data_IF_478347073970
#
_entry.id   IF_478347073970
#
_cell.length_a   1.000
_cell.length_b   1.000
_cell.length_c   1.000
_cell.angle_alpha   90.00
_cell.angle_beta   90.00
_cell.angle_gamma   90.00
#
_symmetry.space_group_name_H-M   'P 1'
#
loop_
_entity.id
_entity.type
_entity.pdbx_description
1 polymer ?
#
# COMPACT_ATOMS: atom_id res chain seq x y z
N UNK A 1 10.92 -33.31 11.13
CA UNK A 1 11.37 -32.20 10.46
C UNK A 1 10.30 -31.17 10.11
N UNK A 2 9.94 -30.21 11.13
CA UNK A 2 8.90 -29.26 10.96
C UNK A 2 9.08 -28.11 9.89
N UNK A 3 10.34 -27.46 9.91
CA UNK A 3 10.80 -26.28 9.26
C UNK A 3 10.80 -25.51 7.67
N UNK A 4 11.01 -26.72 7.32
CA UNK A 4 10.99 -26.54 5.38
C UNK A 4 9.20 -26.59 5.21
N UNK A 5 8.48 -26.87 5.95
CA UNK A 5 7.20 -26.70 5.14
C UNK A 5 6.53 -25.67 5.18
N UNK A 6 6.67 -24.60 6.26
CA UNK A 6 6.37 -23.68 6.15
C UNK A 6 7.07 -22.39 5.58
N UNK A 7 8.65 -22.88 5.44
CA UNK A 7 8.98 -21.68 4.16
C UNK A 7 7.87 -21.86 2.70
N UNK A 8 7.76 -22.99 2.26
CA UNK A 8 6.66 -23.43 1.34
C UNK A 8 5.47 -23.05 1.04
N UNK A 9 4.83 -23.46 2.00
CA UNK A 9 3.77 -23.24 2.49
C UNK A 9 3.28 -20.84 2.24
N UNK A 10 4.24 -20.50 2.78
CA UNK A 10 4.56 -18.96 2.77
C UNK A 10 4.86 -18.47 1.31
N UNK A 11 5.61 -19.31 0.30
CA UNK A 11 6.01 -19.02 -1.27
C UNK A 11 4.28 -18.94 -1.74
N UNK A 12 3.51 -20.07 -1.59
CA UNK A 12 2.46 -20.17 -2.63
C UNK A 12 1.46 -19.69 -2.16
N UNK A 13 1.09 -18.93 -0.97
CA UNK A 13 0.22 -18.08 -1.16
C UNK A 13 0.45 -16.63 -1.30
N UNK A 14 2.21 -16.59 -1.39
CA UNK A 14 2.22 -15.24 -2.11
C UNK A 14 2.07 -15.44 -3.44
N UNK A 15 2.25 -16.53 -4.32
CA UNK A 15 2.07 -16.60 -5.91
C UNK A 15 0.99 -15.99 -6.03
N UNK A 16 -0.53 -16.94 -5.32
CA UNK A 16 -1.78 -16.41 -5.86
C UNK A 16 -2.14 -15.37 -5.69
N UNK A 17 -1.36 -14.19 -4.92
CA UNK A 17 -1.74 -12.92 -4.79
C UNK A 17 -1.29 -12.02 -5.57
N UNK A 18 -0.11 -12.45 -6.08
CA UNK A 18 1.02 -12.01 -7.37
C UNK A 18 0.13 -12.03 -8.30
N UNK A 19 -0.81 -13.07 -8.86
CA UNK A 19 -1.57 -13.44 -10.31
C UNK A 19 -2.46 -12.24 -9.42
N UNK A 20 -3.62 -11.79 -8.62
CA UNK A 20 -4.26 -11.02 -8.79
C UNK A 20 -3.71 -9.92 -9.11
N UNK A 21 -2.63 -9.28 -8.63
CA UNK A 21 -1.81 -7.88 -8.76
C UNK A 21 -1.47 -7.56 -9.99
N UNK A 22 -0.67 -9.04 -10.66
CA UNK A 22 -0.59 -8.62 -12.22
C UNK A 22 -2.02 -8.78 -13.19
N UNK A 23 -2.93 -9.61 -12.83
CA UNK A 23 -4.44 -9.49 -13.28
C UNK A 23 -5.06 -7.48 -13.51
N UNK A 24 -4.60 -7.12 -12.27
CA UNK A 24 -5.17 -5.85 -12.19
C UNK A 24 -4.03 -4.89 -12.37
N UNK A 25 -2.95 -5.30 -12.65
CA UNK A 25 -1.82 -3.95 -13.36
C UNK A 25 -2.45 -4.39 -15.13
N UNK A 26 -2.61 -5.39 -15.23
CA UNK A 26 -2.94 -5.49 -16.98
C UNK A 26 -4.32 -5.20 -17.27
N UNK A 27 -5.18 -5.06 -16.41
CA UNK A 27 -6.40 -4.06 -16.56
C UNK A 27 -6.34 -2.43 -16.51
N UNK A 28 -5.53 -2.29 -15.71
CA UNK A 28 -4.97 -1.39 -15.50
C UNK A 28 -4.05 -0.07 -17.06
N UNK A 29 -3.45 -1.07 -17.30
CA UNK A 29 -2.18 -0.71 -18.52
C UNK A 29 -3.27 -1.92 -19.96
N UNK A 30 -4.32 -2.18 -19.76
CA UNK A 30 -5.18 -2.40 -20.65
C UNK A 30 -6.32 -0.57 -20.86
N UNK A 31 -7.07 -0.61 -20.03
CA UNK A 31 -7.44 0.99 -19.68
C UNK A 31 -6.72 2.47 -20.20
N UNK A 32 -5.69 2.22 -19.72
CA UNK A 32 -4.44 3.49 -20.44
C UNK A 32 -4.42 2.98 -22.26
N UNK A 33 -3.96 1.59 -22.61
CA UNK A 33 -4.10 1.65 -23.83
C UNK A 33 -4.97 1.89 -24.84
N UNK A 34 -6.40 1.77 -23.84
CA UNK A 34 -7.43 2.06 -24.59
C UNK A 34 -7.77 3.64 -24.69
N UNK A 35 -6.98 4.25 -23.59
CA UNK A 35 -7.42 5.99 -23.47
C UNK A 35 -6.32 6.67 -24.29
N UNK A 36 -5.17 5.84 -25.07
CA UNK A 36 -4.38 6.45 -25.44
C UNK A 36 -3.93 5.81 -27.26
N UNK A 37 -4.47 4.67 -27.48
CA UNK A 37 -4.44 4.38 -29.04
C UNK A 37 -5.83 3.75 -29.34
N UNK A 38 -6.78 3.91 -28.16
CA UNK A 38 -7.97 3.49 -28.70
C UNK A 38 -9.06 4.09 -29.25
N UNK A 39 -8.62 4.98 -29.37
CA UNK A 39 -9.73 6.36 -29.68
C UNK A 39 -10.43 6.26 -30.65
N UNK A 40 -9.45 6.04 -32.11
CA UNK A 40 -10.11 5.87 -33.26
C UNK A 40 -11.30 4.82 -32.73
N UNK A 41 -11.36 3.85 -32.32
CA UNK A 41 -12.11 2.37 -32.30
C UNK A 41 -13.16 2.30 -30.97
N UNK A 42 -12.99 3.41 -29.84
CA UNK A 42 -14.15 3.78 -28.92
C UNK A 42 -15.12 4.87 -30.03
N UNK A 43 -14.49 5.68 -30.84
CA UNK A 43 -15.64 6.74 -31.88
C UNK A 43 -16.52 5.59 -32.43
N UNK A 44 -16.26 4.69 -32.50
CA UNK A 44 -17.09 2.88 -33.61
C UNK A 44 -18.10 3.05 -32.78
N UNK A 45 -18.21 2.82 -31.39
CA UNK A 45 -18.96 2.23 -30.37
C UNK A 45 -19.59 3.47 -30.25
N UNK A 46 -20.81 3.84 -30.34
CA UNK A 46 -21.92 4.67 -30.19
C UNK A 46 -22.59 4.87 -28.52
N UNK A 47 -22.23 3.98 -27.96
CA UNK A 47 -21.44 4.17 -26.10
C UNK A 47 -21.62 5.18 -25.90
N UNK A 48 -20.39 6.25 -26.55
CA UNK A 48 -20.00 7.12 -26.36
C UNK A 48 -20.70 8.67 -27.04
N UNK A 49 -21.63 8.67 -26.92
CA UNK A 49 -22.32 9.35 -28.41
C UNK A 49 -22.76 11.07 -27.26
N UNK A 50 -22.90 10.92 -25.71
CA UNK A 50 -23.77 11.71 -24.99
C UNK A 50 -22.06 12.66 -24.30
N UNK A 51 -20.83 12.48 -24.97
CA UNK A 51 -19.68 13.07 -24.60
C UNK A 51 -19.89 15.04 -25.86
N UNK A 52 -19.62 15.76 -24.95
CA UNK A 52 -20.03 17.38 -25.66
C UNK A 52 -18.45 17.43 -26.75
N UNK A 53 -19.03 18.37 -27.61
CA UNK A 53 -18.05 18.47 -29.36
C UNK A 53 -17.09 19.23 -28.91
N UNK A 54 -16.71 19.97 -27.97
CA UNK A 54 -15.60 20.17 -27.96
C UNK A 54 -14.48 19.35 -26.93
N UNK A 55 -14.71 17.74 -26.79
CA UNK A 55 -13.63 17.53 -25.40
C UNK A 55 -13.94 15.82 -26.04
N UNK A 56 -14.41 15.69 -26.86
CA UNK A 56 -14.90 14.14 -27.00
C UNK A 56 -13.74 12.93 -26.67
N UNK A 57 -12.65 13.27 -26.95
CA UNK A 57 -11.33 12.15 -26.93
C UNK A 57 -11.16 12.33 -25.26
N UNK A 58 -10.93 13.22 -24.71
CA UNK A 58 -11.00 13.69 -23.03
C UNK A 58 -12.28 12.78 -22.68
N UNK A 59 -13.55 12.54 -23.08
CA UNK A 59 -14.53 12.03 -22.47
C UNK A 59 -14.30 10.87 -22.90
N UNK A 60 -14.37 10.31 -23.98
CA UNK A 60 -14.40 9.28 -24.39
C UNK A 60 -12.66 8.13 -23.55
N UNK A 61 -11.74 8.77 -23.56
CA UNK A 61 -11.11 8.04 -22.70
C UNK A 61 -11.01 8.32 -21.34
N UNK A 62 -11.80 8.80 -20.79
CA UNK A 62 -12.06 8.83 -19.42
C UNK A 62 -13.16 7.72 -18.80
N UNK A 63 -14.42 8.13 -20.02
CA UNK A 63 -15.34 7.35 -19.74
C UNK A 63 -14.51 5.73 -19.90
N UNK A 64 -13.90 5.46 -20.43
CA UNK A 64 -13.25 3.99 -20.87
C UNK A 64 -12.59 3.59 -19.23
N UNK A 65 -11.88 4.40 -18.97
CA UNK A 65 -11.21 4.40 -17.57
C UNK A 65 -12.24 3.87 -16.56
N UNK A 66 -13.42 4.74 -16.25
CA UNK A 66 -14.43 4.64 -15.37
C UNK A 66 -15.37 3.27 -15.73
N UNK A 67 -15.20 2.67 -16.67
CA UNK A 67 -15.94 1.10 -16.98
C UNK A 67 -14.92 -0.12 -16.63
N UNK A 68 -13.64 0.32 -17.25
CA UNK A 68 -12.78 -0.35 -16.63
C UNK A 68 -11.96 -0.60 -15.15
N UNK A 69 -12.46 0.17 -14.54
CA UNK A 69 -12.09 0.66 -12.91
C UNK A 69 -13.33 -0.27 -12.08
N UNK A 70 -14.81 0.11 -12.76
CA UNK A 70 -16.00 -0.62 -11.95
C UNK A 70 -16.18 -1.68 -12.06
N UNK A 71 -15.54 -2.58 -13.77
CA UNK A 71 -15.37 -4.12 -13.62
C UNK A 71 -14.08 -4.83 -12.27
N UNK A 72 -12.96 -4.44 -12.57
CA UNK A 72 -12.32 -4.98 -12.07
C UNK A 72 -12.71 -4.39 -10.47
N UNK A 73 -13.13 -3.72 -10.06
CA UNK A 73 -13.92 -3.50 -8.31
C UNK A 73 -14.71 -4.45 -8.54
N UNK A 74 -15.79 -4.48 -9.09
CA UNK A 74 -17.10 -5.15 -8.55
C UNK A 74 -16.45 -6.53 -8.97
N UNK A 75 -15.66 -7.07 -9.78
CA UNK A 75 -14.80 -8.64 -9.44
C UNK A 75 -14.35 -8.90 -7.97
N UNK A 76 -13.26 -7.82 -7.48
CA UNK A 76 -12.42 -7.64 -6.49
C UNK A 76 -13.58 -7.76 -5.28
N UNK A 77 -14.46 -7.01 -5.07
CA UNK A 77 -15.66 -7.15 -4.60
C UNK A 77 -15.97 -7.99 -3.89
N UNK A 78 -17.07 -8.98 -5.40
CA UNK A 78 -17.63 -10.47 -5.70
C UNK A 78 -15.97 -11.24 -4.93
N UNK A 79 -14.81 -11.37 -4.84
CA UNK A 79 -14.41 -12.27 -4.54
C UNK A 79 -13.18 -11.75 -3.09
N UNK A 80 -14.29 -10.52 -2.25
CA UNK A 80 -14.16 -10.15 -0.99
C UNK A 80 -15.80 -10.86 -0.20
N UNK A 81 -16.45 -10.48 -1.04
CA UNK A 81 -17.76 -11.28 -0.69
C UNK A 81 -17.39 -12.71 -0.74
N UNK A 82 -17.24 -13.67 -1.72
CA UNK A 82 -17.13 -15.14 -1.47
C UNK A 82 -16.14 -15.51 -0.50
N UNK A 83 -14.68 -15.09 -0.30
CA UNK A 83 -13.69 -15.15 0.62
C UNK A 83 -14.42 -14.96 2.01
N UNK A 84 -15.17 -13.80 2.29
CA UNK A 84 -16.11 -13.77 3.78
C UNK A 84 -16.77 -14.22 3.92
N UNK A 85 -18.05 -14.97 3.01
CA UNK A 85 -18.81 -16.09 3.00
C UNK A 85 -18.23 -17.65 3.28
N UNK A 86 -16.53 -17.56 3.07
CA UNK A 86 -16.52 -19.02 3.58
C UNK A 86 -16.26 -19.95 2.51
N UNK A 87 -16.42 -19.38 1.16
CA UNK A 87 -16.15 -20.07 -0.37
C UNK A 87 -14.92 -20.26 -0.61
N UNK A 88 -14.61 -21.68 -0.12
CA UNK A 88 -12.74 -22.22 -0.23
C UNK A 88 -12.48 -23.03 -1.51
N UNK A 89 -11.64 -22.70 -2.46
CA UNK A 89 -11.23 -23.53 -3.32
C UNK A 89 -10.05 -24.45 -3.26
N UNK A 90 -10.34 -26.08 -3.48
CA UNK A 90 -9.66 -26.69 -3.71
C UNK A 90 -8.30 -26.46 -4.17
N UNK A 91 -6.75 -26.31 -3.56
CA UNK A 91 -5.71 -25.81 -4.36
C UNK A 91 -5.42 -26.68 -5.70
N UNK A 92 -5.60 -27.91 -5.73
CA UNK A 92 -5.20 -28.14 -6.80
C UNK A 92 -5.84 -27.53 -8.26
N UNK A 93 -7.27 -27.28 -7.94
CA UNK A 93 -8.15 -26.54 -8.73
C UNK A 93 -8.05 -24.93 -9.07
N UNK A 94 -7.30 -24.69 -8.46
CA UNK A 94 -7.08 -22.92 -7.94
C UNK A 94 -6.56 -22.23 -9.60
N UNK A 95 -6.14 -22.74 -10.31
CA UNK A 95 -5.47 -22.31 -11.52
C UNK A 95 -6.01 -22.79 -12.19
N UNK A 96 -7.04 -23.57 -12.61
CA UNK A 96 -7.93 -23.90 -13.36
C UNK A 96 -9.54 -23.06 -13.52
N UNK A 97 -10.00 -22.67 -12.04
CA UNK A 97 -10.95 -21.99 -11.39
C UNK A 97 -10.51 -20.27 -12.21
N UNK A 98 -9.13 -19.95 -11.72
CA UNK A 98 -9.04 -18.75 -12.46
C UNK A 98 -8.66 -18.15 -13.66
N UNK A 99 -8.23 -19.14 -14.25
CA UNK A 99 -8.41 -19.30 -16.04
C UNK A 99 -9.84 -19.43 -16.48
N UNK A 100 -10.66 -20.24 -16.07
CA UNK A 100 -11.87 -21.06 -16.65
C UNK A 100 -13.08 -20.30 -16.26
N UNK A 101 -13.22 -19.27 -14.90
CA UNK A 101 -14.12 -18.88 -14.51
C UNK A 101 -14.11 -17.38 -13.88
N UNK A 102 -12.77 -16.97 -13.53
CA UNK A 102 -12.52 -15.65 -13.33
C UNK A 102 -12.15 -14.77 -14.15
N UNK A 103 -11.22 -15.11 -14.78
CA UNK A 103 -10.78 -14.77 -16.17
C UNK A 103 -12.31 -14.13 -17.06
N UNK A 104 -12.88 -15.10 -17.38
CA UNK A 104 -14.29 -15.01 -18.21
C UNK A 104 -15.17 -13.95 -17.26
N UNK A 105 -15.51 -14.05 -15.88
CA UNK A 105 -16.08 -13.20 -15.36
C UNK A 105 -15.79 -12.09 -15.26
N UNK A 106 -14.58 -11.50 -15.01
CA UNK A 106 -13.63 -10.42 -15.27
C UNK A 106 -14.06 -9.96 -16.99
N UNK A 107 -13.67 -10.43 -17.78
CA UNK A 107 -14.41 -9.93 -19.08
C UNK A 107 -15.21 -9.80 -19.14
N UNK A 108 -16.74 -10.83 -18.86
CA UNK A 108 -18.24 -10.42 -18.99
C UNK A 108 -18.80 -9.46 -18.28
N UNK A 109 -17.92 -8.94 -16.60
CA UNK A 109 -17.98 -7.63 -16.12
C UNK A 109 -17.49 -6.55 -16.80
N UNK A 110 -16.23 -6.74 -17.56
CA UNK A 110 -16.27 -5.44 -18.65
C UNK A 110 -16.44 -5.30 -19.49
N UNK A 111 -17.21 -6.65 -20.36
CA UNK A 111 -18.31 -6.03 -21.83
C UNK A 111 -19.48 -5.83 -21.33
N UNK A 112 -20.08 -6.52 -20.33
CA UNK A 112 -21.41 -5.89 -19.02
C UNK A 112 -21.46 -4.56 -18.98
N UNK A 113 -19.99 -4.00 -19.15
CA UNK A 113 -20.29 -1.70 -18.77
C UNK A 113 -20.14 -1.28 -19.46
N UNK A 114 -20.17 -2.41 -21.15
CA UNK A 114 -19.92 -1.39 -22.14
C UNK A 114 -21.76 -0.69 -22.28
N UNK A 115 -22.73 -2.07 -21.47
CA UNK A 115 -24.05 -1.97 -22.30
C UNK A 115 -24.81 -0.79 -20.80
N UNK A 116 -23.88 -0.15 -19.72
CA UNK A 116 -24.36 0.63 -18.77
C UNK A 116 -24.47 2.46 -19.47
N UNK A 117 -25.26 3.12 -19.23
CA UNK A 117 -25.16 4.60 -20.11
C UNK A 117 -24.27 5.08 -19.51
N UNK A 118 -23.22 6.23 -19.81
CA UNK A 118 -22.51 7.76 -19.24
C UNK A 118 -23.47 8.19 -17.98
N UNK A 119 -24.87 8.81 -17.90
CA UNK A 119 -25.41 9.15 -16.51
C UNK A 119 -25.30 8.25 -15.41
N UNK A 120 -25.01 7.19 -15.30
CA UNK A 120 -24.30 6.16 -14.43
C UNK A 120 -23.12 5.91 -13.45
N UNK A 121 -22.15 6.49 -14.67
CA UNK A 121 -20.38 6.68 -14.49
C UNK A 121 -20.51 8.11 -14.19
N UNK A 122 -21.45 9.02 -14.22
CA UNK A 122 -21.72 10.37 -14.13
C UNK A 122 -21.50 10.59 -12.57
N UNK A 123 -23.08 9.52 -12.37
CA UNK A 123 -22.72 9.34 -10.98
C UNK A 123 -21.40 8.26 -10.23
N UNK A 124 -20.86 7.60 -10.77
CA UNK A 124 -19.92 6.67 -9.98
C UNK A 124 -18.41 7.67 -9.85
N UNK A 125 -18.40 8.80 -11.04
CA UNK A 125 -17.47 9.51 -9.99
C UNK A 125 -16.82 10.06 -8.82
N UNK A 126 -18.20 10.83 -8.38
CA UNK A 126 -18.28 11.68 -7.08
C UNK A 126 -17.63 10.24 -5.96
N UNK A 127 -18.73 9.36 -6.02
CA UNK A 127 -18.45 7.91 -5.46
C UNK A 127 -16.87 7.67 -5.35
N UNK A 128 -15.89 6.80 -6.33
CA UNK A 128 -14.71 6.89 -6.54
C UNK A 128 -13.91 7.80 -6.15
N UNK A 129 -14.10 8.84 -6.18
CA UNK A 129 -13.56 10.40 -5.90
C UNK A 129 -13.48 10.36 -3.50
N UNK A 130 -14.49 10.35 -3.29
CA UNK A 130 -14.87 9.27 -1.91
C UNK A 130 -14.05 8.59 -1.38
N UNK A 131 -14.29 7.08 -2.07
CA UNK A 131 -13.93 6.40 -1.99
C UNK A 131 -12.33 5.55 -2.27
N UNK A 132 -11.61 6.80 -3.63
CA UNK A 132 -10.07 6.84 -3.33
C UNK A 132 -9.26 7.55 -2.06
N UNK A 133 -10.31 8.17 -1.21
CA UNK A 133 -9.80 9.11 -0.08
C UNK A 133 -9.38 8.11 0.76
N UNK A 134 -10.42 6.54 0.69
CA UNK A 134 -9.79 5.65 2.24
C UNK A 134 -8.78 5.20 1.52
N UNK A 135 -8.83 4.69 0.66
CA UNK A 135 -7.42 4.10 -0.49
C UNK A 135 -5.99 4.77 -0.28
N UNK A 136 -6.39 6.08 -0.28
CA UNK A 136 -4.96 7.00 0.23
C UNK A 136 -4.56 7.04 2.06
N UNK A 137 -5.91 6.74 2.14
CA UNK A 137 -5.24 6.20 3.81
C UNK A 137 -4.51 5.20 4.01
N UNK A 138 -4.78 4.04 2.99
CA UNK A 138 -4.13 3.12 3.60
C UNK A 138 -2.27 3.21 2.42
N UNK A 139 -2.19 4.04 2.03
CA UNK A 139 -1.14 4.14 1.06
C UNK A 139 -0.29 5.07 1.73
N UNK A 140 -0.75 6.22 2.84
CA UNK A 140 0.01 7.10 3.55
C UNK A 140 0.59 5.94 4.51
N UNK A 141 -0.53 4.69 5.30
CA UNK A 141 0.20 3.83 6.42
C UNK A 141 1.22 2.79 5.36
N UNK A 142 1.20 3.01 4.21
CA UNK A 142 2.08 1.98 3.78
C UNK A 142 3.48 2.76 3.53
N UNK A 143 3.37 4.17 3.34
CA UNK A 143 4.77 4.43 3.27
C UNK A 143 5.43 5.10 4.48
N UNK A 144 4.57 5.06 4.88
CA UNK A 144 5.07 5.09 6.56
C UNK A 144 5.92 4.27 7.21
N UNK A 145 5.28 2.64 7.07
CA UNK A 145 5.87 1.72 7.07
C UNK A 145 6.96 1.22 6.28
N UNK A 146 7.19 1.67 5.36
CA UNK A 146 8.27 1.83 4.38
C UNK A 146 9.30 2.48 5.11
N UNK A 147 9.60 3.88 5.39
CA UNK A 147 10.31 4.72 6.10
C UNK A 147 10.51 3.96 7.27
N UNK A 148 10.06 3.75 8.17
CA UNK A 148 10.20 3.41 9.42
C UNK A 148 11.32 1.44 8.49
N UNK A 149 10.67 0.58 7.87
CA UNK A 149 11.76 -0.43 7.46
C UNK A 149 12.88 0.10 6.86
N UNK A 150 12.99 1.13 5.63
CA UNK A 150 14.23 1.61 5.16
C UNK A 150 14.97 2.25 5.95
N UNK A 151 14.55 2.59 7.18
CA UNK A 151 15.81 3.39 8.68
C UNK A 151 15.84 2.46 9.25
N UNK A 152 15.51 1.36 9.35
CA UNK A 152 15.75 0.53 10.51
C UNK A 152 16.77 -0.62 9.59
N UNK A 153 16.48 -1.21 8.28
CA UNK A 153 17.20 -1.87 7.77
C UNK A 153 18.92 -1.28 7.11
N UNK A 154 18.71 0.06 7.44
CA UNK A 154 20.28 0.87 6.71
C UNK A 154 20.88 1.27 8.33
N UNK A 155 20.47 1.36 9.30
CA UNK A 155 20.65 0.93 11.01
C UNK A 155 21.53 0.11 10.86
N UNK A 156 21.09 -1.30 10.83
CA UNK A 156 21.49 -2.47 10.95
C UNK A 156 22.36 -2.70 9.79
N UNK A 157 22.04 -2.26 8.50
CA UNK A 157 23.38 -2.05 7.76
C UNK A 157 25.44 -1.45 8.22
N UNK A 158 24.59 -0.39 9.11
CA UNK A 158 25.60 0.62 9.65
C UNK A 158 25.92 -0.22 10.88
N UNK A 159 25.46 -0.88 11.72
CA UNK A 159 25.68 -1.44 12.86
C UNK A 159 27.09 -2.92 12.52
N UNK A 160 26.29 -3.54 11.80
CA UNK A 160 26.69 -4.83 11.29
C UNK A 160 28.11 -4.61 10.03
N UNK A 161 28.55 -3.65 9.85
CA UNK A 161 29.78 -3.14 9.00
C UNK A 161 30.71 -2.36 10.17
N UNK A 162 30.19 -1.82 11.32
CA UNK A 162 31.00 -1.74 12.22
C UNK A 162 31.46 -2.84 13.14
N UNK A 163 30.55 -3.72 13.80
CA UNK A 163 30.73 -4.95 13.89
C UNK A 163 32.29 -5.75 13.22
N UNK A 164 31.92 -5.97 12.17
CA UNK A 164 32.69 -6.85 11.13
C UNK A 164 33.90 -5.76 10.89
N UNK A 165 34.47 -4.43 11.17
CA UNK A 165 35.58 -3.54 10.66
C UNK A 165 36.18 -3.62 12.53
N UNK A 166 35.42 -4.04 13.56
CA UNK A 166 36.02 -3.78 14.90
C UNK A 166 36.86 -5.40 15.03
N UNK A 167 36.18 -6.45 14.52
CA UNK A 167 37.04 -8.00 14.21
C UNK A 167 38.04 -7.50 13.21
N UNK A 168 38.59 -6.71 12.88
CA UNK A 168 39.96 -7.03 12.43
C UNK A 168 40.04 -7.37 11.37
N UNK A 169 38.51 -7.51 10.21
CA UNK A 169 38.82 -8.19 8.44
C UNK A 169 39.18 -6.80 7.79
N UNK A 170 39.13 -5.46 7.90
CA UNK A 170 39.62 -4.85 6.82
C UNK A 170 40.78 -4.18 7.65
N UNK A 171 41.57 -3.56 6.36
CA UNK A 171 42.77 -2.55 6.51
C UNK A 171 42.50 -1.65 6.73
N UNK A 172 43.87 -0.91 7.59
CA UNK A 172 43.71 0.20 8.23
C UNK A 172 44.42 1.45 7.24
N UNK A 173 43.60 1.63 6.26
CA UNK A 173 43.81 2.60 5.28
C UNK A 173 42.73 3.03 4.80
N UNK A 174 42.65 4.58 4.81
CA UNK A 174 41.22 5.12 4.87
C UNK A 174 40.09 4.45 5.29
N UNK A 175 39.21 4.83 5.62
CA UNK A 175 37.72 5.22 5.88
C UNK A 175 37.22 3.56 5.66
N UNK A 176 37.84 2.35 6.41
CA UNK A 176 36.92 1.07 6.28
C UNK A 176 35.53 0.70 5.12
N UNK A 177 35.79 0.43 4.00
CA UNK A 177 35.13 1.38 2.60
C UNK A 177 33.33 0.86 2.90
N UNK A 178 32.98 -0.43 3.67
CA UNK A 178 31.97 -0.70 3.74
C UNK A 178 31.30 0.01 5.17
N UNK A 179 31.63 0.48 6.04
CA UNK A 179 31.19 1.73 6.95
C UNK A 179 31.06 2.92 6.12
N UNK A 180 31.75 3.77 5.59
CA UNK A 180 31.60 4.83 5.04
C UNK A 180 30.96 4.46 3.71
N UNK A 181 30.56 3.71 3.30
CA UNK A 181 29.58 3.76 2.11
C UNK A 181 28.20 4.39 2.69
N UNK A 182 27.69 2.79 3.65
CA UNK A 182 26.60 2.83 4.20
C UNK A 182 26.34 4.18 5.13
N UNK A 183 27.37 4.68 6.03
CA UNK A 183 27.34 6.57 6.44
C UNK A 183 27.21 7.46 5.44
N UNK A 184 27.97 6.92 4.41
CA UNK A 184 27.82 8.29 3.18
C UNK A 184 26.38 8.06 2.62
N UNK A 185 26.18 7.17 2.72
CA UNK A 185 24.88 6.70 1.81
C UNK A 185 23.25 7.18 2.80
N UNK A 186 23.88 6.92 4.17
CA UNK A 186 22.51 7.39 4.78
C UNK A 186 22.02 9.00 4.94
N UNK A 187 23.72 9.69 4.81
CA UNK A 187 23.50 11.15 5.12
C UNK A 187 23.53 12.00 3.70
N UNK A 188 23.88 10.95 2.73
CA UNK A 188 23.33 11.50 1.25
C UNK A 188 21.81 11.25 0.96
N UNK A 189 21.62 10.23 1.03
CA UNK A 189 19.84 10.15 1.02
C UNK A 189 19.10 11.07 2.47
N UNK A 190 19.50 11.64 3.72
CA UNK A 190 18.78 13.00 4.60
C UNK A 190 19.05 14.29 3.67
N UNK A 191 20.21 14.35 3.32
CA UNK A 191 21.00 15.77 3.10
C UNK A 191 19.69 15.98 1.44
N UNK A 192 20.10 14.90 0.47
CA UNK A 192 19.32 14.78 -0.93
C UNK A 192 18.31 15.60 -0.83
N UNK A 193 17.00 14.44 0.19
CA UNK A 193 16.13 14.70 0.35
C UNK A 193 15.70 15.97 0.81
N UNK A 194 16.22 16.95 1.81
CA UNK A 194 15.98 17.95 2.48
C UNK A 194 16.15 18.90 1.32
N UNK A 195 16.94 18.64 0.65
CA UNK A 195 17.68 19.89 -0.77
C UNK A 195 16.80 19.54 -1.31
N UNK A 196 15.84 18.14 -1.98
CA UNK A 196 14.90 18.28 -2.76
C UNK A 196 13.50 18.73 -2.34
N UNK A 197 13.45 18.87 -0.85
CA UNK A 197 12.05 19.23 0.08
C UNK A 197 12.15 20.73 -0.04
N UNK A 198 13.30 21.36 0.21
CA UNK A 198 13.00 22.60 0.15
C UNK A 198 13.20 23.23 -1.49
N UNK A 199 13.82 23.06 -1.92
CA UNK A 199 13.80 23.47 -3.91
C UNK A 199 12.01 23.29 -4.31
N UNK A 200 11.65 22.48 -3.85
CA UNK A 200 10.32 22.12 -4.27
C UNK A 200 9.06 22.71 -3.60
N UNK A 201 9.31 23.30 -2.46
CA UNK A 201 8.97 24.46 -1.40
C UNK A 201 8.85 25.74 -1.87
N UNK A 202 10.47 26.01 -2.33
CA UNK A 202 11.16 27.22 -3.07
C UNK A 202 9.72 27.00 -4.35
N UNK A 203 10.10 26.42 -5.12
CA UNK A 203 9.25 26.51 -6.68
C UNK A 203 7.43 26.54 -6.38
N UNK A 204 6.78 25.79 -5.45
CA UNK A 204 5.32 25.81 -4.68
C UNK A 204 5.54 27.69 -4.49
N UNK A 205 6.26 28.27 -3.70
CA UNK A 205 5.67 29.42 -3.58
C UNK A 205 5.96 30.79 -4.95
N UNK A 206 6.88 29.83 -6.37
CA UNK A 206 7.46 30.88 -7.11
C UNK A 206 5.81 30.37 -8.08
N UNK A 207 5.69 29.18 -8.32
CA UNK A 207 4.47 28.88 -8.80
C UNK A 207 2.92 29.29 -8.41
N UNK A 208 2.59 29.20 -7.39
CA UNK A 208 1.61 29.29 -6.48
C UNK A 208 1.27 30.52 -5.21
N UNK A 209 2.55 31.11 -5.02
CA UNK A 209 2.50 32.28 -4.21
C UNK A 209 1.51 33.37 -3.83
N UNK A 210 0.57 33.92 -5.05
CA UNK A 210 0.24 35.03 -5.10
C UNK A 210 -1.48 34.79 -4.62
N UNK A 211 -1.53 33.67 -4.79
CA UNK A 211 -2.67 32.91 -4.17
C UNK A 211 -2.99 32.80 -3.29
N UNK A 212 -4.29 33.33 -2.13
CA UNK A 212 -4.02 33.14 -0.49
C UNK A 212 -3.98 31.82 -0.41
N UNK A 213 -4.70 30.57 -1.35
CA UNK A 213 -4.87 29.51 -0.83
C UNK A 213 -3.74 28.99 -1.19
N UNK A 214 -2.48 29.16 -1.89
CA UNK A 214 -1.60 28.69 -2.60
C UNK A 214 -0.59 28.82 -1.58
N UNK A 215 -0.52 30.35 -0.81
CA UNK A 215 0.31 30.48 0.19
C UNK A 215 -0.17 29.82 1.42
N UNK A 216 -1.55 29.54 1.65
CA UNK A 216 -1.93 28.90 2.70
C UNK A 216 -1.74 27.21 2.79
N UNK A 217 -2.07 26.74 2.32
CA UNK A 217 -1.80 25.16 1.50
C UNK A 217 0.39 25.03 1.36
N UNK A 218 0.91 26.23 1.05
CA UNK A 218 2.55 25.70 1.03
C UNK A 218 3.36 26.57 2.33
N UNK A 219 2.28 26.92 3.27
CA UNK A 219 2.83 27.19 4.24
C UNK A 219 2.44 26.58 5.24
N UNK A 220 1.36 26.06 5.65
CA UNK A 220 0.86 24.69 6.01
C UNK A 220 1.91 23.32 6.06
N UNK A 221 2.19 23.45 5.12
CA UNK A 221 3.74 22.05 4.34
C UNK A 221 5.07 21.99 5.06
N UNK A 222 5.34 23.69 4.73
CA UNK A 222 6.48 23.99 5.34
C UNK A 222 6.68 24.00 6.65
N UNK A 223 5.62 24.52 7.69
CA UNK A 223 5.89 24.61 9.36
C UNK A 223 5.55 23.02 9.68
N UNK A 224 4.55 22.16 8.83
CA UNK A 224 4.69 20.55 9.34
C UNK A 224 5.86 19.71 9.50
N UNK A 225 6.24 20.15 8.08
CA UNK A 225 7.27 19.31 7.56
C UNK A 225 8.18 19.76 8.73
N UNK A 226 8.62 21.31 8.99
CA UNK A 226 10.20 21.58 10.17
C UNK A 226 9.71 21.40 11.05
N UNK A 227 8.46 21.01 11.48
CA UNK A 227 8.82 20.28 13.28
C UNK A 227 8.29 19.21 13.48
N UNK A 228 7.86 18.28 12.01
CA UNK A 228 8.17 16.95 12.46
C UNK A 228 9.87 16.76 12.29
N UNK A 229 10.50 17.62 11.60
CA UNK A 229 12.21 17.20 11.36
C UNK A 229 12.66 17.27 12.74
N UNK A 230 12.13 18.67 13.47
CA UNK A 230 12.59 19.14 14.96
C UNK A 230 12.02 18.04 16.03
N UNK A 231 11.09 17.72 15.95
CA UNK A 231 10.77 16.49 16.57
C UNK A 231 11.07 15.41 16.67
N UNK A 232 11.83 14.82 15.80
CA UNK A 232 12.22 13.78 15.43
C UNK A 232 13.84 13.66 15.93
N UNK A 233 14.56 14.78 15.55
CA UNK A 233 15.56 15.05 16.11
C UNK A 233 16.19 15.25 17.69
N UNK A 234 15.23 15.94 18.28
CA UNK A 234 14.92 15.68 19.57
C UNK A 234 15.88 14.41 20.75
N UNK A 235 16.15 14.86 21.44
CA UNK A 235 16.17 13.78 22.66
C UNK A 235 15.12 13.04 23.21
N UNK A 236 14.16 13.71 23.18
CA UNK A 236 12.70 12.90 24.13
C UNK A 236 12.39 12.05 22.77
N UNK A 237 12.74 11.64 21.65
CA UNK A 237 12.57 10.38 20.80
C UNK A 237 13.06 9.52 19.89
N UNK A 238 14.87 10.26 19.33
CA UNK A 238 15.55 9.46 18.79
C UNK A 238 14.81 8.77 17.88
N UNK A 239 14.41 9.23 17.08
CA UNK A 239 13.88 8.82 15.78
C UNK A 239 14.45 8.47 14.66
N UNK A 240 15.62 9.54 14.76
CA UNK A 240 16.44 10.13 13.52
C UNK A 240 16.11 10.22 12.69
N UNK A 241 16.91 11.13 11.41
CA UNK A 241 16.55 11.69 10.50
C UNK A 241 15.71 11.52 8.90
N UNK A 242 15.73 9.66 9.17
CA UNK A 242 15.35 9.11 7.57
C UNK A 242 13.93 9.32 7.85
N UNK A 243 13.28 8.79 8.86
CA UNK A 243 11.91 9.36 8.73
C UNK A 243 10.52 10.51 8.26
N UNK A 244 11.33 11.37 9.41
CA UNK A 244 10.98 12.76 8.58
C UNK A 244 11.12 13.40 7.35
N UNK A 245 12.41 12.94 6.81
CA UNK A 245 13.02 13.47 5.53
C UNK A 245 11.64 12.75 4.72
N UNK A 246 11.63 11.37 4.38
CA UNK A 246 10.81 10.74 3.58
C UNK A 246 8.95 10.96 3.74
N UNK A 247 8.85 11.57 4.73
CA UNK A 247 7.28 11.89 5.08
C UNK A 247 7.29 13.06 4.39
N UNK A 248 8.25 14.54 4.67
CA UNK A 248 8.18 15.80 4.33
C UNK A 248 8.45 15.54 2.78
N UNK A 249 9.23 14.55 1.66
CA UNK A 249 8.34 14.92 0.24
C UNK A 249 7.43 14.53 0.46
N UNK A 250 6.68 13.54 0.65
CA UNK A 250 5.15 12.88 0.44
C UNK A 250 4.62 14.10 1.08
N UNK A 251 4.52 14.58 1.89
CA UNK A 251 4.06 16.00 2.19
C UNK A 251 3.89 16.93 1.12
N UNK A 252 5.24 17.54 0.61
CA UNK A 252 5.09 18.57 -0.42
C UNK A 252 4.67 17.67 -1.92
N UNK A 253 5.08 16.70 -2.28
CA UNK A 253 4.08 15.81 -3.50
C UNK A 253 2.58 15.83 -3.03
N UNK A 254 1.63 15.64 -2.15
CA UNK A 254 0.41 15.89 -2.01
C UNK A 254 0.30 17.27 -1.68
N UNK A 255 1.41 18.31 -1.37
CA UNK A 255 0.77 20.00 -1.75
C UNK A 255 0.57 20.18 -3.22
N UNK A 256 1.63 19.92 -3.81
CA UNK A 256 2.13 19.93 -5.19
C UNK A 256 0.49 19.23 -6.47
N UNK A 257 0.30 18.04 -5.81
CA UNK A 257 -0.96 17.53 -6.09
C UNK A 257 -2.07 18.52 -6.04
N UNK A 258 -2.78 18.58 -4.74
CA UNK A 258 -3.19 19.30 -4.27
C UNK A 258 -3.45 20.97 -5.30
N UNK A 259 -2.83 21.30 -5.51
CA UNK A 259 -2.51 23.03 -5.84
C UNK A 259 -2.68 22.91 -7.41
N UNK A 260 -2.33 21.83 -8.04
CA UNK A 260 -2.48 21.79 -9.35
C UNK A 260 -3.71 21.15 -9.94
N UNK A 261 -4.58 20.68 -8.78
CA UNK A 261 -5.76 20.15 -9.02
C UNK A 261 -6.81 21.37 -9.10
N UNK A 262 -6.12 23.03 -8.11
CA UNK A 262 -7.09 24.04 -8.07
C UNK A 262 -8.02 24.24 -9.18
N UNK A 263 -9.18 24.58 -9.62
CA UNK A 263 -9.87 24.83 -10.77
C UNK A 263 -9.83 26.26 -11.18
N UNK A 264 -9.40 27.02 -10.10
CA UNK A 264 -8.94 28.39 -10.61
C UNK A 264 -7.62 28.62 -11.07
N UNK A 265 -7.41 28.38 -12.38
CA UNK A 265 -6.30 28.36 -12.99
C UNK A 265 -5.24 30.11 -12.90
N UNK A 266 -6.36 31.11 -12.95
CA UNK A 266 -5.16 32.20 -12.32
C UNK A 266 -4.03 32.12 -11.26
N UNK A 267 -4.54 31.33 -10.74
CA UNK A 267 -3.63 31.68 -9.39
C UNK A 267 -2.01 30.60 -9.53
N UNK A 268 -1.87 30.05 -11.26
CA UNK A 268 -0.62 29.63 -11.90
C UNK A 268 0.29 30.67 -12.34
N UNK A 269 0.67 32.23 -12.16
CA UNK A 269 1.40 32.78 -12.76
C UNK A 269 2.34 33.10 -11.58
N UNK A 270 3.48 33.57 -12.08
CA UNK A 270 5.20 34.35 -11.94
C UNK A 270 5.99 34.15 -12.76
N UNK A 271 6.17 34.92 -13.53
CA UNK A 271 7.69 35.25 -14.32
C UNK A 271 7.91 34.39 -15.06
N UNK A 272 7.36 33.49 -15.69
CA UNK A 272 7.70 32.33 -16.86
C UNK A 272 6.58 32.80 -17.25
N UNK A 273 6.48 32.51 -19.02
CA UNK A 273 6.38 32.49 -20.27
C UNK A 273 4.81 31.56 -19.80
N UNK A 274 3.58 31.63 -20.36
CA UNK A 274 3.07 30.15 -20.51
C UNK A 274 3.61 29.15 -20.75
N UNK A 275 3.42 27.81 -20.58
CA UNK A 275 3.94 26.57 -21.36
C UNK A 275 3.60 26.95 -22.51
N UNK A 276 3.96 26.00 -23.36
CA UNK A 276 3.34 25.59 -24.55
C UNK A 276 2.18 24.72 -24.19
N UNK A 277 1.23 24.66 -25.29
CA UNK A 277 0.43 23.42 -24.88
C UNK A 277 1.21 22.05 -24.80
N UNK A 278 2.15 22.02 -25.78
CA UNK A 278 3.15 20.60 -25.49
C UNK A 278 3.44 20.04 -24.23
N UNK A 279 4.11 21.32 -23.65
CA UNK A 279 4.56 21.43 -22.72
C UNK A 279 3.87 21.13 -21.22
N UNK A 280 2.04 21.89 -21.26
CA UNK A 280 1.67 21.37 -20.37
C UNK A 280 1.39 19.72 -20.58
N UNK A 281 0.56 19.67 -21.39
CA UNK A 281 0.21 18.22 -21.89
C UNK A 281 1.50 17.06 -21.14
N UNK A 282 2.23 17.69 -21.45
CA UNK A 282 3.97 16.43 -21.11
C UNK A 282 3.62 16.86 -19.47
N UNK A 283 3.79 18.26 -18.62
CA UNK A 283 3.89 18.09 -17.50
C UNK A 283 2.89 17.59 -16.37
N UNK A 284 1.48 17.44 -17.08
CA UNK A 284 0.24 16.60 -16.84
C UNK A 284 0.68 15.42 -17.05
N UNK A 285 0.87 14.40 -18.24
CA UNK A 285 1.27 13.44 -18.05
C UNK A 285 2.37 12.37 -17.35
N UNK A 286 3.31 13.02 -16.82
CA UNK A 286 4.36 12.88 -15.98
C UNK A 286 4.17 12.77 -14.94
N UNK A 287 2.90 13.85 -14.18
CA UNK A 287 2.29 14.20 -12.93
C UNK A 287 1.92 12.27 -12.77
N UNK A 288 0.61 12.59 -13.80
CA UNK A 288 0.01 11.16 -13.71
C UNK A 288 0.56 9.85 -14.19
N UNK A 289 1.68 10.15 -14.22
CA UNK A 289 2.78 8.49 -14.57
C UNK A 289 3.41 8.31 -13.27
N UNK A 290 3.45 9.72 -12.38
CA UNK A 290 4.50 9.62 -11.07
C UNK A 290 3.25 9.20 -10.12
N UNK A 291 2.56 9.78 -10.47
CA UNK A 291 1.73 9.15 -9.06
C UNK A 291 0.87 8.02 -9.63
N UNK A 292 0.81 7.11 -10.63
CA UNK A 292 0.62 5.70 -11.33
C UNK A 292 1.49 5.10 -10.52
N UNK A 293 2.53 5.16 -10.38
CA UNK A 293 3.87 4.77 -9.77
C UNK A 293 4.20 4.77 -8.66
N UNK A 294 3.58 5.44 -7.72
CA UNK A 294 3.52 5.82 -6.15
C UNK A 294 2.42 5.11 -5.79
N UNK A 295 1.13 5.19 -6.65
CA UNK A 295 0.07 4.05 -6.36
C UNK A 295 0.42 2.34 -6.43
N UNK A 296 1.04 2.60 -7.66
CA UNK A 296 1.63 0.66 -7.96
C UNK A 296 2.57 0.17 -6.77
N UNK A 297 3.43 0.97 -6.42
CA UNK A 297 4.42 0.66 -5.35
C UNK A 297 3.42 0.15 -3.51
N UNK A 298 2.57 1.31 -3.25
CA UNK A 298 1.87 1.13 -2.46
C UNK A 298 0.73 0.12 -2.38
N UNK A 299 0.10 -0.32 -3.01
CA UNK A 299 -0.17 -1.35 -3.75
C UNK A 299 0.04 -2.71 -3.74
N UNK A 300 1.27 -3.02 -4.03
CA UNK A 300 1.81 -4.13 -3.99
C UNK A 300 2.80 -3.93 -2.60
N UNK A 301 2.90 -3.16 -1.72
CA UNK A 301 3.52 -2.86 -0.79
C UNK A 301 2.38 -3.51 0.20
N UNK A 302 0.99 -3.00 0.26
CA UNK A 302 0.01 -3.46 1.25
C UNK A 302 -0.27 -4.32 0.96
N UNK A 303 -0.69 -5.01 0.08
CA UNK A 303 -0.99 -6.24 -0.26
C UNK A 303 -0.06 -7.84 0.27
N UNK A 304 1.63 -7.30 0.54
CA UNK A 304 2.63 -8.33 0.42
C UNK A 304 2.48 -8.13 2.08
N UNK A 305 2.36 -6.71 3.25
CA UNK A 305 2.47 -6.40 4.56
C UNK A 305 1.27 -7.09 4.71
N UNK A 306 -0.13 -6.89 4.30
CA UNK A 306 -1.21 -8.08 4.59
C UNK A 306 -1.40 -9.35 4.65
N UNK A 307 -0.42 -9.70 3.90
CA UNK A 307 -0.17 -11.27 3.94
C UNK A 307 0.86 -11.63 5.23
N UNK A 308 1.33 -11.11 5.43
CA UNK A 308 2.46 -11.24 6.96
C UNK A 308 1.67 -11.11 8.19
N UNK A 309 0.83 -9.90 7.80
CA UNK A 309 -0.15 -9.64 9.25
C UNK A 309 -1.48 -11.09 9.43
N UNK A 310 -1.80 -11.39 8.36
CA UNK A 310 -2.76 -12.23 8.31
C UNK A 310 -2.77 -13.94 8.61
N UNK A 311 -1.62 -13.77 7.93
CA UNK A 311 -0.82 -15.28 8.34
C UNK A 311 -0.62 -15.03 9.87
N UNK A 312 -0.07 -14.55 10.92
CA UNK A 312 0.52 -14.50 11.91
C UNK A 312 -0.64 -14.47 12.73
N UNK A 313 -2.37 -14.13 12.64
CA UNK A 313 -3.30 -14.31 13.06
C UNK A 313 -3.71 -15.62 12.62
N UNK A 314 -3.72 -16.21 11.51
CA UNK A 314 -4.18 -17.22 11.54
C UNK A 314 -3.37 -18.74 12.47
N UNK A 315 -2.06 -18.42 12.42
CA UNK A 315 -1.27 -19.41 13.16
C UNK A 315 -1.49 -19.50 14.36
N UNK A 316 -2.09 -18.10 15.02
CA UNK A 316 -2.35 -17.95 16.86
C UNK A 316 -3.92 -18.57 17.11
N UNK A 317 -4.54 -18.80 15.74
CA UNK A 317 -5.86 -19.63 15.96
C UNK A 317 -6.13 -21.12 15.33
N UNK A 318 -4.20 -21.73 15.17
CA UNK A 318 -4.50 -23.66 15.29
C UNK A 318 -4.48 -23.28 16.59
N UNK A 319 -5.08 -24.41 17.42
CA UNK A 319 -4.77 -24.87 18.78
C UNK A 319 -3.60 -25.46 18.96
N UNK A 320 -2.35 -25.63 20.08
CA UNK A 320 -1.45 -26.45 20.43
C UNK A 320 -1.45 -27.90 20.07
N UNK A 321 -0.77 -28.77 19.43
CA UNK A 321 -0.99 -29.85 19.59
C UNK A 321 -0.71 -30.90 20.57
N UNK A 322 -2.02 -30.76 21.03
CA UNK A 322 -1.90 -31.88 22.64
C UNK A 322 -0.83 -32.72 22.74
N UNK A 323 -0.32 -32.29 23.86
CA UNK A 323 1.01 -33.64 23.56
C UNK A 323 0.43 -34.67 24.37
N UNK A 324 0.63 -35.42 23.36
CA UNK A 324 0.17 -37.39 24.10
C UNK A 324 1.49 -37.52 24.94
N UNK A 325 2.12 -37.54 26.07
CA UNK A 325 3.08 -37.61 26.83
C UNK A 325 3.15 -38.86 26.67
N UNK A 326 4.63 -40.04 26.27
CA UNK A 326 4.52 -41.12 26.32
C UNK A 326 6.19 -41.08 26.44
N UNK A 327 6.22 -41.78 27.98
CA UNK A 327 7.46 -42.02 29.05
C UNK A 327 8.19 -43.17 28.93
N UNK A 328 8.87 -42.96 28.01
CA UNK A 328 10.58 -44.35 28.32
C UNK A 328 11.55 -43.03 28.09
N UNK A 329 12.40 -43.43 29.46
CA UNK A 329 13.48 -42.47 29.74
C UNK A 329 14.51 -43.21 30.07
N UNK A 330 15.75 -42.47 30.02
CA UNK A 330 17.15 -43.08 30.38
C UNK A 330 18.10 -41.62 30.55
N UNK A 331 18.74 -41.46 31.57
CA UNK A 331 19.10 -40.51 32.19
C UNK A 331 20.78 -39.98 31.74
N UNK A 332 21.35 -39.04 32.29
CA UNK A 332 22.20 -37.87 32.30
C UNK A 332 22.96 -37.24 31.45
N UNK A 333 23.28 -36.08 32.02
CA UNK A 333 24.25 -34.89 31.28
C UNK A 333 24.18 -34.32 29.97
N UNK A 334 24.25 -33.24 29.87
CA UNK A 334 24.81 -31.52 30.64
C UNK A 334 24.50 -30.88 30.91
N UNK A 335 24.84 -29.73 31.46
CA UNK A 335 25.06 -28.66 31.66
C UNK A 335 24.47 -27.66 30.44
N UNK A 336 23.21 -26.80 30.26
CA UNK A 336 23.72 -24.93 30.26
C UNK A 336 22.23 -24.28 31.37
N UNK A 337 22.77 -23.65 31.66
CA UNK A 337 21.91 -22.45 32.44
C UNK A 337 21.31 -21.33 30.99
N UNK A 338 19.83 -21.31 30.93
CA UNK A 338 19.37 -20.12 31.17
C UNK A 338 18.03 -19.82 31.76
N UNK A 339 17.77 -18.76 32.60
CA UNK A 339 16.83 -18.85 33.62
C UNK A 339 15.68 -17.97 32.23
N UNK A 340 14.71 -18.31 32.56
CA UNK A 340 13.18 -17.85 32.18
C UNK A 340 12.22 -17.74 33.21
N UNK A 341 12.49 -16.78 34.10
CA UNK A 341 11.39 -17.02 35.32
C UNK A 341 9.86 -16.53 34.40
N UNK A 342 9.30 -17.63 34.71
CA UNK A 342 7.61 -17.46 33.89
C UNK A 342 6.48 -17.55 35.45
N UNK A 343 6.44 -16.63 36.19
CA UNK A 343 5.60 -16.39 37.32
C UNK A 343 3.94 -17.03 37.11
N UNK A 344 3.91 -18.16 37.58
CA UNK A 344 2.11 -18.80 37.04
C UNK A 344 1.38 -18.28 38.69
N UNK A 345 0.38 -17.73 38.72
CA UNK A 345 -0.82 -17.80 39.58
C UNK A 345 -0.79 -18.83 40.34
N UNK A 346 -1.49 -19.40 41.25
CA UNK A 346 -2.03 -21.03 41.99
C UNK A 346 -3.10 -21.32 42.40
N UNK A 347 -3.71 -22.31 41.99
CA UNK A 347 -5.02 -22.57 41.96
C UNK A 347 -5.06 -24.07 42.42
N UNK A 348 -6.17 -24.49 43.08
CA UNK A 348 -6.21 -25.79 43.45
C UNK A 348 -7.54 -26.41 43.66
N UNK A 349 -8.09 -27.64 43.40
CA UNK A 349 -7.73 -29.06 43.04
C UNK A 349 -8.41 -29.78 42.85
N UNK A 350 -9.35 -31.39 42.83
CA UNK A 350 -8.22 -32.01 43.34
C UNK A 350 -8.93 -33.61 42.39
N UNK A 351 -8.08 -34.82 42.99
CA UNK A 351 -8.78 -36.07 42.50
C UNK A 351 -8.55 -36.71 41.47
N UNK A 352 -8.95 -38.14 41.24
CA UNK A 352 -9.09 -39.20 40.15
C UNK A 352 -10.15 -40.03 40.76
N UNK A 353 -10.35 -41.39 40.02
CA UNK A 353 -10.03 -41.76 38.50
C UNK A 353 -11.52 -43.03 38.24
N UNK A 354 -11.78 -42.83 36.63
CA UNK A 354 -12.43 -43.73 35.81
C UNK A 354 -12.12 -43.98 34.79
N UNK A 355 -11.80 -44.49 33.63
CA UNK A 355 -11.72 -46.07 33.51
C UNK A 355 -12.79 -46.85 32.99
N UNK A 356 -12.51 -46.71 31.59
CA UNK A 356 -12.88 -48.23 30.80
C UNK A 356 -12.60 -47.72 28.96
N UNK A 357 -12.89 -49.05 28.09
CA UNK A 357 -11.63 -48.60 27.01
C UNK A 357 -12.88 -48.32 25.54
N UNK A 358 -12.20 -47.49 24.39
CA UNK A 358 -12.09 -47.87 23.10
C UNK A 358 -12.94 -49.05 22.19
N UNK A 359 -13.45 -48.13 21.43
CA UNK A 359 -13.73 -49.31 19.86
C UNK A 359 -13.19 -48.45 19.18
N UNK A 360 -12.60 -49.06 18.23
CA UNK A 360 -11.89 -47.62 17.14
C UNK A 360 -12.61 -47.96 15.73
N UNK A 361 -13.07 -47.58 15.17
CA UNK A 361 -13.47 -47.65 13.98
C UNK A 361 -13.15 -46.54 12.76
N UNK A 362 -11.94 -47.19 12.01
CA UNK A 362 -10.79 -46.59 11.58
C UNK A 362 -11.59 -45.96 10.13
N UNK A 363 -11.84 -44.97 9.64
CA UNK A 363 -12.10 -45.05 8.46
C UNK A 363 -10.66 -44.58 7.89
N UNK A 364 -10.56 -44.26 6.43
CA UNK A 364 -9.07 -44.69 6.05
C UNK A 364 -8.78 -42.97 6.17
N UNK A 365 -7.78 -42.11 6.40
CA UNK A 365 -6.89 -41.22 6.16
C UNK A 365 -7.32 -40.11 5.20
N UNK A 366 -8.37 -39.27 5.01
CA UNK A 366 -8.44 -38.39 3.72
C UNK A 366 -6.96 -37.67 3.34
N UNK A 367 -6.54 -37.87 2.28
CA UNK A 367 -5.50 -37.36 1.39
C UNK A 367 -5.78 -35.73 2.10
N UNK A 368 -4.56 -35.12 2.08
CA UNK A 368 -4.28 -33.47 2.89
C UNK A 368 -5.53 -32.50 1.65
N UNK A 369 -6.61 -32.23 2.22
CA UNK A 369 -7.33 -31.68 1.68
C UNK A 369 -7.29 -29.73 1.75
N UNK A 370 -6.20 -29.42 1.10
CA UNK A 370 -5.38 -27.94 1.85
C UNK A 370 -6.45 -27.37 1.36
N UNK A 371 -7.52 -26.66 2.46
CA UNK A 371 -7.83 -25.57 1.98
C UNK A 371 -7.25 -23.99 2.24
N UNK A 372 -7.21 -23.44 0.93
CA UNK A 372 -6.46 -22.14 1.18
C UNK A 372 -7.69 -20.41 1.19
N UNK A 373 -7.14 -20.16 2.79
CA UNK A 373 -7.92 -19.38 3.16
C UNK A 373 -7.12 -17.79 3.11
N UNK A 374 -7.63 -17.49 1.54
CA UNK A 374 -7.23 -15.94 1.45
C UNK A 374 -8.11 -15.15 1.86
N UNK A 375 -7.71 -14.34 2.96
CA UNK A 375 -8.15 -13.44 4.01
C UNK A 375 -9.38 -11.95 2.99
N UNK A 376 -10.22 -12.11 2.83
CA UNK A 376 -11.51 -11.01 2.60
C UNK A 376 -10.53 -9.79 2.58
N UNK A 377 -10.11 -9.32 3.67
CA UNK A 377 -9.10 -7.70 3.33
C UNK A 377 -8.11 -7.81 2.34
N UNK A 378 -7.65 -9.12 1.49
CA UNK A 378 -6.96 -8.88 0.44
C UNK A 378 -7.38 -8.31 -0.74
N UNK A 379 -9.23 -9.09 -0.77
CA UNK A 379 -9.63 -8.58 -1.74
C UNK A 379 -10.53 -7.02 -2.02
N UNK A 380 -10.80 -6.57 -0.45
CA UNK A 380 -11.21 -5.56 -0.13
C UNK A 380 -10.50 -4.37 -0.86
N UNK A 381 -9.04 -4.45 0.13
CA UNK A 381 -8.01 -3.71 -0.55
C UNK A 381 -7.97 -4.01 -1.84
N UNK A 382 -7.90 -4.48 -3.25
CA UNK A 382 -7.84 -4.55 -4.35
C UNK A 382 -8.96 -4.10 -4.94
N UNK A 383 -10.52 -4.06 -4.54
CA UNK A 383 -11.25 -3.49 -4.92
C UNK A 383 -10.99 -1.88 -4.55
N UNK A 384 -10.66 -1.39 -3.54
CA UNK A 384 -10.59 -0.08 -3.38
C UNK A 384 -9.49 0.43 -3.85
N UNK A 385 -8.28 -0.58 -4.40
CA UNK A 385 -7.23 -0.43 -5.32
C UNK A 385 -8.13 0.47 -6.86
N UNK A 386 -9.01 -0.45 -7.26
CA UNK A 386 -9.73 -0.56 -8.14
C UNK A 386 -10.86 1.08 -8.72
N UNK A 387 -11.32 1.38 -7.28
CA UNK A 387 -11.70 2.72 -7.37
C UNK A 387 -10.49 3.68 -7.36
N UNK A 388 -9.55 3.52 -6.88
CA UNK A 388 -8.74 4.91 -6.34
C UNK A 388 -7.90 4.64 -8.29
N UNK A 389 -7.49 3.73 -8.96
CA UNK A 389 -7.42 3.45 -10.49
C UNK A 389 -7.89 3.92 -11.71
N UNK A 390 -8.96 4.37 -11.46
CA UNK A 390 -10.00 5.63 -12.32
C UNK A 390 -9.34 6.71 -11.67
N UNK A 391 -9.14 7.81 -10.64
CA UNK A 391 -8.91 8.81 -10.10
C UNK A 391 -7.48 9.32 -10.63
N UNK A 392 -6.58 8.19 -10.36
CA UNK A 392 -5.17 8.32 -10.84
C UNK A 392 -4.92 7.95 -12.25
N UNK A 393 -5.85 7.49 -13.38
CA UNK A 393 -5.80 7.61 -14.62
C UNK A 393 -6.26 8.52 -15.59
N UNK A 394 -7.34 9.32 -14.66
CA UNK A 394 -8.32 10.53 -15.06
C UNK A 394 -7.69 11.74 -14.51
N UNK A 395 -6.73 11.71 -13.58
CA UNK A 395 -5.66 12.75 -13.21
C UNK A 395 -7.21 13.66 -12.36
N UNK A 396 -7.88 12.87 -11.91
CA UNK A 396 -9.64 13.19 -11.14
C UNK A 396 -10.03 13.72 -11.53
N UNK A 397 -10.20 14.46 -13.09
CA UNK A 397 -10.85 14.87 -13.51
C UNK A 397 -12.52 14.48 -13.56
N UNK A 398 -13.50 14.36 -14.02
CA UNK A 398 -14.84 14.09 -14.01
C UNK A 398 -14.51 13.52 -15.71
N UNK A 399 -16.12 12.49 -15.72
CA UNK A 399 -16.09 11.71 -16.71
C UNK A 399 -16.03 12.55 -18.04
N UNK A 400 -16.56 13.61 -18.15
CA UNK A 400 -16.82 14.66 -19.32
C UNK A 400 -15.25 15.40 -19.42
N UNK A 401 -14.28 15.24 -18.34
CA UNK A 401 -13.25 15.88 -18.59
C UNK A 401 -12.98 16.79 -17.38
N UNK A 402 -14.18 17.41 -17.07
CA UNK A 402 -13.55 18.50 -16.11
C UNK A 402 -13.51 19.12 -15.08
N UNK A 403 -12.27 19.78 -14.56
CA UNK A 403 -11.51 20.12 -13.43
C UNK A 403 -12.67 19.87 -12.14
N UNK A 404 -12.59 19.66 -11.28
CA UNK A 404 -13.29 19.65 -9.80
C UNK A 404 -12.69 19.78 -8.41
N UNK A 405 -12.90 21.19 -7.89
CA UNK A 405 -12.70 21.38 -6.48
C UNK A 405 -12.76 20.06 -5.44
N UNK A 406 -13.35 19.32 -5.69
CA UNK A 406 -12.97 18.29 -4.57
C UNK A 406 -12.06 17.15 -4.90
N UNK A 407 -11.72 17.49 -6.13
CA UNK A 407 -10.01 16.38 -5.94
C UNK A 407 -8.89 17.17 -5.45
N UNK A 408 -8.70 18.45 -5.15
CA UNK A 408 -7.85 19.60 -4.65
C UNK A 408 -8.14 19.40 -2.57
N UNK A 409 -9.66 19.29 -2.28
CA UNK A 409 -9.78 19.18 -1.18
C UNK A 409 -9.73 17.67 -0.80
N UNK A 410 -9.93 16.49 -1.88
CA UNK A 410 -9.23 15.38 -1.14
C UNK A 410 -7.89 15.38 -0.63
N UNK A 411 -6.77 16.06 -1.57
CA UNK A 411 -5.84 15.81 -1.87
C UNK A 411 -5.06 16.23 -0.65
N UNK A 412 -5.45 17.64 -0.28
CA UNK A 412 -4.98 18.52 1.30
C UNK A 412 -5.72 17.93 2.27
N UNK A 413 -6.73 17.14 2.31
CA UNK A 413 -7.10 16.83 3.85
C UNK A 413 -6.58 14.99 3.91
N UNK A 414 -6.05 14.52 3.32
CA UNK A 414 -4.98 13.61 2.83
C UNK A 414 -4.08 13.52 3.41
N UNK A 415 -2.97 14.93 2.97
CA UNK A 415 -1.96 15.57 4.13
C UNK A 415 -2.06 15.74 5.13
N UNK A 416 -2.92 16.68 5.41
CA UNK A 416 -3.57 16.33 6.86
C UNK A 416 -4.05 15.65 7.48
N UNK A 417 -3.96 14.26 7.10
CA UNK A 417 -4.21 13.07 8.19
C UNK A 417 -2.98 12.77 7.96
N UNK A 418 -2.00 12.52 7.00
CA UNK A 418 -0.61 12.03 6.95
C UNK A 418 -0.12 12.38 8.38
N UNK A 419 -0.20 14.07 8.39
CA UNK A 419 0.56 14.92 9.27
C UNK A 419 -0.14 14.33 10.84
N UNK A 420 -1.20 14.24 10.99
CA UNK A 420 -1.65 13.89 12.21
C UNK A 420 -0.98 12.69 12.21
N UNK A 421 -1.54 11.34 11.44
CA UNK A 421 -1.20 10.33 11.63
C UNK A 421 0.31 9.77 11.73
N UNK A 422 1.39 10.68 11.08
CA UNK A 422 2.46 10.32 11.19
C UNK A 422 2.89 11.07 12.87
N UNK A 423 2.75 12.11 13.45
CA UNK A 423 2.81 12.58 14.52
C UNK A 423 2.07 11.76 15.73
N UNK A 424 1.05 10.96 15.28
CA UNK A 424 0.94 9.96 16.15
C UNK A 424 1.52 8.84 16.41
N UNK A 425 2.23 8.18 15.61
CA UNK A 425 3.25 7.30 15.63
C UNK A 425 4.57 7.72 16.35
N UNK A 426 4.89 9.15 16.69
CA UNK A 426 5.91 9.29 16.92
C UNK A 426 5.40 9.61 18.55
N UNK A 427 4.17 10.28 18.77
CA UNK A 427 3.98 10.70 20.11
C UNK A 427 2.96 9.42 20.75
N UNK A 428 2.42 8.55 20.84
CA UNK A 428 2.05 7.43 21.20
C UNK A 428 2.54 6.27 22.21
N UNK A 429 3.84 6.01 21.53
CA UNK A 429 4.33 5.23 22.42
C UNK A 429 5.37 5.99 23.78
N UNK A 430 5.19 7.39 23.67
CA UNK A 430 5.64 8.47 24.73
C UNK A 430 4.37 8.32 25.71
N UNK A 431 3.28 8.56 25.19
CA UNK A 431 2.10 8.74 26.05
C UNK A 431 1.59 7.26 26.59
N UNK A 432 1.81 6.15 25.84
CA UNK A 432 1.11 5.22 26.86
C UNK A 432 2.25 4.24 26.70
N UNK A 433 3.06 4.23 27.50
CA UNK A 433 3.73 3.48 27.81
C UNK A 433 4.08 1.92 28.10
N UNK A 434 2.70 1.59 29.07
CA UNK A 434 2.07 0.34 28.95
C UNK A 434 1.79 -0.54 28.02
N UNK A 435 1.59 -0.12 26.57
CA UNK A 435 0.55 -0.65 25.42
C UNK A 435 1.93 -0.85 24.47
N UNK A 436 1.74 -2.43 23.91
CA UNK A 436 2.71 -2.64 23.31
C UNK A 436 2.03 -1.75 21.46
N UNK A 437 3.11 -1.55 21.00
CA UNK A 437 2.81 -0.97 19.50
C UNK A 437 3.58 -1.66 18.26
N UNK A 438 3.94 -3.14 18.33
CA UNK A 438 4.50 -4.19 17.67
C UNK A 438 3.96 -4.89 16.60
#
# INVERSE_FOLDING_TARGET
MPGRMSALFKIEINWLRGIYIAVFFCNAIFATMFKTIGQGLLSSFGTFSECDSADIESCQGNQMIFRASFSISMFFLMKALLSRFGWVQPRQRTMMILVWVEIPVLVALLVGSFYIPNTFFDGYVPFTRVASGFFILFQIFSIVSVSYQVRDTLLNAIENAEKAATEGKLDKGSCAGSVCLWKTAFLGVCAGSLVAVGAAIAYLYMRFGDCSLGLAFTTITIVAASLLIIVCISSWLEVGLLPPCAISAYLVLMCWQALVSNPDKTCEHRDHPPPTPQDEEAANTNSMIANAVIAAFAMTWTSWRTSSAAAKLLVRRSPPPLHRDTSIGHPANSSDQFTAVAVMPTQHTDEIPATTPAVTTVEPSQENRELIHEPWQFYSMMCLAGLYMAMVLTDWNSADGSFNAVSMWVKIVAQWVTILMFSWTLIAPKLFPDRDFS
#
